data_IF_939660196601
#
_entry.id   IF_939660196601
#
_cell.length_a   1.000
_cell.length_b   1.000
_cell.length_c   1.000
_cell.angle_alpha   90.00
_cell.angle_beta   90.00
_cell.angle_gamma   90.00
#
_symmetry.space_group_name_H-M   'P 1'
#
loop_
_entity.id
_entity.type
_entity.pdbx_description
1 polymer ?
#
# COMPACT_ATOMS: atom_id res chain seq x y z
N UNK A 1 29.01 29.13 -6.10
CA UNK A 1 28.13 27.68 -6.52
C UNK A 1 26.60 28.21 -6.47
N UNK A 2 25.98 27.85 -7.17
CA UNK A 2 24.02 28.07 -7.06
C UNK A 2 23.77 26.95 -6.53
N UNK A 3 23.25 27.32 -5.36
CA UNK A 3 22.48 26.25 -4.14
C UNK A 3 20.89 26.52 -3.93
N UNK A 4 20.35 27.34 -5.01
CA UNK A 4 19.26 27.52 -5.15
C UNK A 4 18.38 25.97 -5.41
N UNK A 5 17.67 25.48 -4.24
CA UNK A 5 16.87 24.48 -4.43
C UNK A 5 14.82 24.37 -5.19
N UNK A 6 15.07 25.31 -6.22
CA UNK A 6 13.73 26.23 -6.47
C UNK A 6 13.64 26.39 -7.89
N UNK A 7 15.50 26.06 -8.52
CA UNK A 7 15.39 25.61 -10.09
C UNK A 7 16.05 24.54 -10.05
N UNK A 8 14.90 23.53 -10.42
CA UNK A 8 14.55 22.36 -10.99
C UNK A 8 15.68 22.61 -11.84
N UNK A 9 16.45 21.99 -12.76
CA UNK A 9 17.30 21.82 -13.75
C UNK A 9 16.30 21.09 -14.61
N UNK A 10 15.99 22.14 -15.65
CA UNK A 10 15.43 22.13 -16.81
C UNK A 10 16.07 21.31 -17.86
N UNK A 11 16.79 20.09 -17.48
CA UNK A 11 17.98 19.44 -18.12
C UNK A 11 16.84 18.02 -18.26
N UNK A 12 16.37 18.02 -19.39
CA UNK A 12 15.50 16.20 -20.04
C UNK A 12 14.52 15.49 -18.62
N UNK A 13 13.34 15.86 -19.80
CA UNK A 13 12.23 14.92 -19.29
C UNK A 13 13.00 13.83 -19.16
N UNK A 14 12.83 13.49 -17.85
CA UNK A 14 13.73 12.16 -17.11
C UNK A 14 11.87 11.20 -17.41
N UNK A 15 12.47 10.88 -18.78
CA UNK A 15 11.50 9.29 -19.04
C UNK A 15 11.58 8.36 -17.90
N UNK A 16 12.78 8.09 -17.31
CA UNK A 16 13.05 7.75 -16.27
C UNK A 16 11.33 7.38 -15.18
N UNK A 17 11.04 6.27 -15.46
CA UNK A 17 9.20 6.36 -15.14
C UNK A 17 9.70 5.77 -13.60
N UNK A 18 8.32 5.83 -13.23
CA UNK A 18 8.12 5.90 -11.17
C UNK A 18 8.84 4.31 -10.31
N UNK A 19 8.83 3.90 -11.40
CA UNK A 19 10.16 2.56 -10.68
C UNK A 19 11.16 3.14 -10.64
N UNK A 20 11.88 3.75 -11.50
CA UNK A 20 13.82 4.46 -11.29
C UNK A 20 13.32 5.21 -9.70
N UNK A 21 12.59 6.12 -9.44
CA UNK A 21 12.71 6.61 -8.55
C UNK A 21 11.91 6.54 -7.41
N UNK A 22 11.17 4.79 -7.39
CA UNK A 22 11.17 4.00 -6.06
C UNK A 22 12.54 3.59 -6.30
N UNK A 23 13.40 2.97 -7.03
CA UNK A 23 14.84 2.37 -6.75
C UNK A 23 16.07 3.07 -6.37
N UNK A 24 15.73 4.46 -6.71
CA UNK A 24 16.62 5.52 -5.70
C UNK A 24 16.04 5.74 -4.32
N UNK A 25 15.01 5.26 -3.97
CA UNK A 25 14.42 5.74 -2.28
C UNK A 25 14.40 4.60 -2.03
N UNK A 26 14.80 3.25 -2.69
CA UNK A 26 14.72 2.05 -1.61
C UNK A 26 15.91 1.49 -0.85
N UNK A 27 17.19 2.17 -0.71
CA UNK A 27 18.30 2.27 -0.16
C UNK A 27 17.87 2.87 1.39
N UNK A 28 16.70 4.40 1.69
CA UNK A 28 16.44 4.40 2.51
C UNK A 28 15.78 3.60 3.37
N UNK A 29 14.73 2.08 3.16
CA UNK A 29 14.09 1.56 3.54
C UNK A 29 14.81 -0.15 4.08
N UNK A 30 16.97 0.41 3.47
CA UNK A 30 17.12 -1.06 3.42
C UNK A 30 17.07 -1.66 5.13
N UNK A 31 16.95 -0.76 5.56
CA UNK A 31 17.32 -1.39 7.07
C UNK A 31 16.13 -1.77 7.68
N UNK A 32 14.59 -1.47 7.03
CA UNK A 32 13.17 -2.27 7.19
C UNK A 32 13.19 -3.15 6.01
N UNK A 33 13.85 -4.12 5.39
CA UNK A 33 13.79 -4.90 4.32
C UNK A 33 12.55 -5.87 4.63
N UNK A 34 12.87 -6.86 5.88
CA UNK A 34 11.99 -7.48 6.19
C UNK A 34 10.68 -7.33 6.96
N UNK A 35 10.65 -6.66 7.61
CA UNK A 35 9.46 -6.07 7.64
C UNK A 35 8.43 -5.59 6.85
N UNK A 36 8.97 -4.77 5.62
CA UNK A 36 8.54 -4.54 4.05
C UNK A 36 8.45 -6.00 3.98
N UNK A 37 8.93 -7.08 3.89
CA UNK A 37 8.87 -7.88 2.90
C UNK A 37 7.12 -9.07 3.62
N UNK A 38 7.37 -8.64 5.01
CA UNK A 38 6.58 -9.20 5.76
C UNK A 38 5.10 -8.55 5.56
N UNK A 39 4.77 -7.32 5.69
CA UNK A 39 3.28 -6.73 5.65
C UNK A 39 3.38 -6.85 4.12
N UNK A 40 4.04 -7.23 2.90
CA UNK A 40 3.94 -7.40 1.88
C UNK A 40 3.19 -8.73 1.71
N UNK A 41 3.84 -9.73 2.12
CA UNK A 41 2.98 -10.83 2.54
C UNK A 41 1.98 -11.32 3.48
N UNK A 42 1.72 -10.53 4.11
CA UNK A 42 0.05 -9.99 5.03
C UNK A 42 -0.66 -9.87 3.92
N UNK A 43 -0.48 -8.99 3.54
CA UNK A 43 -1.35 -8.10 2.07
C UNK A 43 -1.95 -9.40 1.38
N UNK A 44 -0.34 -9.99 0.92
CA UNK A 44 -1.31 -10.84 -0.17
C UNK A 44 -2.48 -12.04 1.01
N UNK A 45 -2.21 -12.38 1.79
CA UNK A 45 -2.32 -13.42 2.60
C UNK A 45 -3.86 -12.74 2.93
N UNK A 46 -4.06 -11.23 3.31
CA UNK A 46 -5.86 -10.89 3.67
C UNK A 46 -6.26 -10.66 2.41
N UNK A 47 -5.67 -10.23 1.52
CA UNK A 47 -6.89 -10.30 -0.03
C UNK A 47 -7.02 -11.48 -0.53
N UNK A 48 -5.66 -12.84 -0.08
CA UNK A 48 -6.88 -13.99 -0.64
C UNK A 48 -8.24 -14.13 0.32
N UNK A 49 -8.04 -14.14 2.05
CA UNK A 49 -9.07 -14.51 2.95
C UNK A 49 -9.99 -13.57 2.27
N UNK A 50 -9.88 -12.38 1.99
CA UNK A 50 -11.37 -11.71 1.83
C UNK A 50 -11.96 -12.45 0.50
N UNK A 51 -11.35 -12.98 -0.54
CA UNK A 51 -11.73 -12.82 -1.83
C UNK A 51 -12.60 -14.17 -1.16
N UNK A 52 -11.97 -15.10 -0.58
CA UNK A 52 -12.61 -15.81 -0.35
C UNK A 52 -14.24 -16.68 0.30
N UNK A 53 -14.05 -15.13 1.46
CA UNK A 53 -15.61 -14.55 2.07
C UNK A 53 -16.58 -15.22 1.28
N UNK A 54 -17.09 -14.32 0.11
CA UNK A 54 -18.05 -14.17 -0.69
C UNK A 54 -18.09 -15.55 -1.30
N UNK A 55 -16.90 -16.34 -1.98
CA UNK A 55 -17.26 -17.70 -2.13
C UNK A 55 -17.60 -18.51 -1.33
N UNK A 56 -17.48 -18.46 -0.39
CA UNK A 56 -18.03 -19.14 1.24
C UNK A 56 -19.45 -19.15 1.53
N UNK A 57 -20.24 -17.49 1.51
CA UNK A 57 -21.12 -17.02 1.40
C UNK A 57 -22.20 -17.91 0.02
N UNK A 58 -21.65 -17.37 -0.98
CA UNK A 58 -22.37 -18.34 -2.01
C UNK A 58 -22.79 -19.59 -1.94
N UNK A 59 -21.74 -20.40 -1.39
CA UNK A 59 -21.75 -21.75 -1.00
C UNK A 59 -22.78 -22.21 -0.36
N UNK A 60 -22.53 -21.10 0.48
CA UNK A 60 -23.42 -21.58 2.10
C UNK A 60 -24.66 -21.49 1.80
N UNK A 61 -25.59 -20.29 0.51
CA UNK A 61 -26.65 -20.20 0.26
C UNK A 61 -27.07 -21.28 -0.78
N UNK A 62 -26.50 -21.63 -1.76
CA UNK A 62 -26.98 -23.13 -2.54
C UNK A 62 -26.85 -24.05 -1.94
N UNK A 63 -25.95 -24.48 -1.25
CA UNK A 63 -26.44 -25.79 -0.47
C UNK A 63 -27.13 -26.38 0.88
N UNK A 64 -27.02 -24.63 1.76
CA UNK A 64 -27.47 -25.61 2.83
C UNK A 64 -28.93 -24.14 3.44
N UNK A 65 -28.75 -22.84 3.23
CA UNK A 65 -29.73 -22.11 2.69
C UNK A 65 -31.26 -22.64 2.01
N UNK A 66 -30.95 -23.22 0.69
CA UNK A 66 -31.92 -22.94 -0.42
C UNK A 66 -32.83 -24.60 0.45
N UNK A 67 -31.65 -25.39 0.96
CA UNK A 67 -31.77 -27.08 1.47
C UNK A 67 -32.61 -27.25 2.67
N UNK A 68 -32.93 -25.50 3.19
CA UNK A 68 -33.02 -25.16 4.76
C UNK A 68 -32.50 -26.18 5.71
N UNK A 69 -31.04 -26.68 5.48
CA UNK A 69 -30.49 -26.70 6.43
C UNK A 69 -29.63 -26.00 7.52
N UNK A 70 -30.05 -25.30 8.50
CA UNK A 70 -29.97 -24.98 9.65
C UNK A 70 -28.57 -25.50 9.91
N UNK A 71 -27.81 -26.00 10.46
CA UNK A 71 -26.71 -26.68 10.74
C UNK A 71 -25.74 -26.44 10.30
N UNK A 72 -26.07 -26.26 8.53
CA UNK A 72 -24.56 -26.35 7.88
C UNK A 72 -24.59 -24.82 7.54
N UNK A 73 -25.60 -23.90 7.82
CA UNK A 73 -25.48 -22.39 8.04
C UNK A 73 -24.48 -22.16 8.96
N UNK A 74 -24.87 -22.57 10.44
CA UNK A 74 -24.17 -22.55 11.26
C UNK A 74 -22.59 -22.21 11.42
N UNK A 75 -22.74 -23.62 10.83
CA UNK A 75 -21.25 -24.17 10.79
C UNK A 75 -20.30 -23.50 9.79
N UNK A 76 -20.79 -22.75 8.34
CA UNK A 76 -20.28 -21.92 7.70
C UNK A 76 -20.27 -20.18 8.32
N UNK A 77 -21.29 -20.40 9.00
CA UNK A 77 -21.53 -18.57 9.80
C UNK A 77 -19.99 -18.83 10.48
N UNK A 78 -19.86 -19.86 11.21
CA UNK A 78 -18.63 -19.85 12.12
C UNK A 78 -17.19 -19.76 11.61
N UNK A 79 -16.99 -20.39 10.22
CA UNK A 79 -15.75 -20.38 9.54
C UNK A 79 -15.83 -19.47 8.82
N UNK A 80 -16.58 -18.15 8.37
CA UNK A 80 -16.98 -17.35 8.05
C UNK A 80 -15.87 -16.02 8.93
N UNK A 81 -16.87 -16.64 10.27
CA UNK A 81 -16.36 -15.58 11.63
C UNK A 81 -14.80 -15.72 11.78
N UNK A 82 -14.79 -17.29 11.63
CA UNK A 82 -13.13 -17.13 12.42
C UNK A 82 -12.06 -16.51 11.12
N UNK A 83 -12.67 -16.80 9.78
CA UNK A 83 -11.78 -16.24 8.58
C UNK A 83 -11.56 -14.79 9.18
N UNK A 84 -12.51 -13.89 9.13
CA UNK A 84 -12.61 -12.30 9.79
C UNK A 84 -12.20 -11.90 10.91
N UNK A 85 -11.84 -12.86 11.87
CA UNK A 85 -11.05 -12.67 13.18
C UNK A 85 -10.06 -12.71 12.59
N UNK A 86 -9.19 -14.33 12.12
CA UNK A 86 -8.09 -13.88 11.28
C UNK A 86 -7.66 -12.66 10.42
N UNK A 87 -8.78 -11.93 9.33
CA UNK A 87 -8.01 -10.86 8.48
C UNK A 87 -8.23 -10.06 9.43
N UNK A 88 -8.98 -9.70 11.02
CA UNK A 88 -8.64 -8.83 11.45
C UNK A 88 -7.68 -8.54 12.30
N UNK A 89 -7.16 -9.35 12.95
CA UNK A 89 -5.34 -9.43 13.82
C UNK A 89 -4.52 -9.38 12.61
N UNK A 90 -4.81 -10.20 11.66
CA UNK A 90 -3.44 -10.04 10.56
C UNK A 90 -3.60 -8.21 10.29
N UNK A 91 -4.50 -8.05 9.66
CA UNK A 91 -4.74 -6.46 9.61
C UNK A 91 -4.10 -4.99 10.58
N UNK A 92 -4.66 -5.70 11.83
CA UNK A 92 -4.32 -5.30 13.06
C UNK A 92 -2.72 -4.66 13.07
N UNK A 93 -1.43 -6.51 13.20
CA UNK A 93 -0.10 -6.57 13.19
C UNK A 93 0.54 -5.98 12.00
N UNK A 94 -0.25 -5.93 10.97
CA UNK A 94 0.00 -5.36 9.48
C UNK A 94 0.33 -3.77 9.70
N UNK A 95 -0.80 -3.08 10.63
CA UNK A 95 -0.75 -1.83 10.79
C UNK A 95 0.04 -1.34 11.97
N UNK A 96 0.34 -1.81 12.36
CA UNK A 96 1.31 -1.55 13.79
C UNK A 96 2.24 -1.75 13.19
N UNK A 97 3.01 -2.90 12.87
CA UNK A 97 4.60 -3.11 11.98
C UNK A 97 4.89 -1.76 11.13
N UNK A 98 3.66 -1.92 10.31
CA UNK A 98 4.30 -0.74 8.74
C UNK A 98 4.16 0.42 9.72
N UNK A 99 3.34 0.98 11.00
CA UNK A 99 3.41 2.45 11.11
C UNK A 99 4.83 2.88 12.30
N UNK A 100 5.22 1.73 12.33
CA UNK A 100 6.35 1.41 13.25
C UNK A 100 7.81 2.04 12.05
N UNK A 101 7.47 1.00 10.71
CA UNK A 101 8.59 0.89 9.60
C UNK A 101 8.38 2.60 8.88
N UNK A 102 7.31 2.96 8.94
CA UNK A 102 7.35 4.94 8.44
C UNK A 102 7.63 5.38 9.72
N UNK A 103 7.71 5.34 10.61
CA UNK A 103 8.26 5.76 12.24
C UNK A 103 10.00 6.24 12.07
N UNK A 104 10.60 4.70 11.99
CA UNK A 104 12.06 4.39 12.25
C UNK A 104 12.56 5.18 10.87
N UNK A 105 11.66 4.86 9.62
CA UNK A 105 12.22 5.45 7.87
C UNK A 105 12.55 7.40 7.98
N UNK A 106 11.20 7.57 9.11
CA UNK A 106 10.95 8.96 9.02
C UNK A 106 12.30 9.93 10.21
N UNK A 107 12.38 8.68 10.88
CA UNK A 107 13.09 9.33 11.68
C UNK A 107 14.76 9.28 11.81
N UNK A 108 15.29 8.28 10.65
CA UNK A 108 16.62 8.15 10.35
C UNK A 108 16.68 8.99 8.99
N UNK A 109 15.74 9.52 8.41
CA UNK A 109 15.65 10.19 6.88
C UNK A 109 16.13 12.06 7.42
N UNK A 110 15.32 12.53 8.89
CA UNK A 110 15.33 13.58 9.29
C UNK A 110 16.97 13.33 9.66
N UNK A 111 17.33 12.93 10.44
CA UNK A 111 18.37 12.60 11.00
C UNK A 111 19.47 13.12 10.34
N UNK A 112 19.83 11.80 8.88
CA UNK A 112 20.52 12.33 8.07
C UNK A 112 20.73 13.26 6.84
N UNK A 113 19.35 13.89 7.02
CA UNK A 113 19.11 15.24 6.08
C UNK A 113 19.95 16.43 7.03
N UNK A 114 19.36 16.31 8.74
CA UNK A 114 19.99 16.97 9.72
C UNK A 114 21.33 17.21 10.03
N UNK A 115 21.92 16.20 10.33
CA UNK A 115 23.72 15.97 9.72
C UNK A 115 24.51 16.79 8.57
N UNK A 116 23.74 16.94 7.35
CA UNK A 116 23.84 16.89 6.22
C UNK A 116 24.10 18.34 5.80
N UNK A 117 23.05 18.93 6.39
CA UNK A 117 22.76 20.30 6.86
C UNK A 117 23.70 21.37 7.36
N UNK A 118 24.28 20.60 8.90
CA UNK A 118 24.84 21.22 9.18
C UNK A 118 26.90 21.08 8.62
N UNK A 119 26.73 20.44 7.93
CA UNK A 119 28.10 20.41 6.87
C UNK A 119 28.16 21.10 5.66
N UNK A 120 26.81 21.89 5.61
CA UNK A 120 26.53 22.64 4.35
C UNK A 120 27.41 24.41 4.96
N UNK A 121 27.91 24.89 3.22
CA UNK A 121 28.44 25.98 3.68
C UNK A 121 27.44 27.42 4.31
N UNK A 122 27.63 28.50 4.67
CA UNK A 122 26.47 29.85 5.20
C UNK A 122 26.33 29.99 3.75
N UNK A 123 27.09 30.05 2.88
CA UNK A 123 26.25 30.63 0.82
C UNK A 123 25.05 29.69 1.03
N UNK A 124 24.98 27.87 1.20
CA UNK A 124 23.42 27.63 1.31
C UNK A 124 22.60 28.39 1.79
N UNK A 125 22.67 28.66 2.94
CA UNK A 125 21.64 29.04 3.72
C UNK A 125 21.40 30.76 3.67
N UNK A 126 22.36 31.48 3.26
CA UNK A 126 21.84 32.39 2.02
C UNK A 126 20.82 32.32 1.08
N UNK A 127 20.90 31.26 0.52
CA UNK A 127 20.54 30.92 -0.98
C UNK A 127 18.83 30.36 -0.88
N UNK A 128 19.35 29.60 0.34
CA UNK A 128 17.37 29.10 0.54
C UNK A 128 17.39 29.01 2.62
N UNK A 129 16.35 29.96 2.21
CA UNK A 129 15.17 30.35 3.86
C UNK A 129 15.16 28.92 4.57
N UNK A 130 15.50 29.14 5.72
CA UNK A 130 15.53 27.95 6.76
C UNK A 130 14.15 27.86 7.04
N UNK A 131 13.28 28.81 6.84
CA UNK A 131 12.07 28.04 7.26
C UNK A 131 11.38 26.74 5.92
N UNK A 132 11.97 27.36 4.91
CA UNK A 132 11.58 26.16 3.96
C UNK A 132 12.64 25.13 3.71
N UNK A 133 13.08 25.07 4.32
CA UNK A 133 14.17 24.27 4.62
C UNK A 133 13.01 22.77 5.80
N UNK A 134 13.09 23.69 6.85
CA UNK A 134 12.27 22.99 8.10
C UNK A 134 11.27 22.37 7.46
N UNK A 135 10.49 23.07 6.70
CA UNK A 135 8.70 22.78 5.87
C UNK A 135 9.35 21.35 5.01
N UNK A 136 9.97 21.51 4.18
CA UNK A 136 10.24 20.60 3.28
C UNK A 136 10.92 19.17 4.14
N UNK A 137 11.79 19.65 5.03
CA UNK A 137 12.17 18.51 6.17
C UNK A 137 11.33 17.57 7.13
N UNK A 138 10.09 18.40 7.44
CA UNK A 138 8.62 18.31 8.04
C UNK A 138 7.87 17.22 7.09
N UNK A 139 7.41 18.20 5.95
CA UNK A 139 6.30 17.91 5.37
C UNK A 139 6.72 16.65 4.04
N UNK A 140 7.72 16.85 3.32
CA UNK A 140 8.23 15.16 2.36
C UNK A 140 8.64 14.35 2.76
N UNK A 141 9.60 14.37 4.21
CA UNK A 141 9.86 12.98 4.72
C UNK A 141 8.39 12.65 5.30
N UNK A 142 7.82 13.45 5.49
CA UNK A 142 6.57 12.23 6.18
C UNK A 142 5.94 12.08 4.56
N UNK A 143 5.56 13.19 4.05
CA UNK A 143 4.72 11.87 2.47
C UNK A 143 5.56 10.93 2.11
N UNK A 144 6.73 10.97 2.22
CA UNK A 144 7.46 9.63 1.48
C UNK A 144 6.91 8.89 2.73
N UNK A 145 7.60 8.61 4.32
CA UNK A 145 7.05 8.12 5.35
C UNK A 145 5.14 7.52 4.84
N UNK A 146 4.56 7.75 4.83
CA UNK A 146 3.20 7.77 4.20
C UNK A 146 3.13 6.84 3.37
N UNK A 147 3.54 7.35 2.00
CA UNK A 147 3.89 6.78 0.75
C UNK A 147 4.12 4.76 1.31
N UNK A 148 5.02 4.62 1.93
CA UNK A 148 5.86 3.36 2.01
C UNK A 148 4.93 2.97 3.17
N UNK A 149 4.68 3.54 4.42
CA UNK A 149 3.94 2.74 5.30
C UNK A 149 2.63 2.25 5.30
N UNK A 150 1.84 3.35 3.76
CA UNK A 150 0.17 2.86 3.77
C UNK A 150 -0.10 2.62 2.20
N UNK A 151 0.37 4.22 1.67
CA UNK A 151 -0.25 4.31 0.43
C UNK A 151 0.09 2.99 -0.48
N UNK A 152 1.43 2.94 -0.82
CA UNK A 152 1.91 1.64 -1.65
C UNK A 152 1.31 0.41 -1.17
N UNK A 153 1.28 -0.21 0.40
CA UNK A 153 0.84 -1.28 0.62
C UNK A 153 -0.69 -1.70 -0.12
N UNK A 154 -1.44 -0.34 0.23
CA UNK A 154 -2.89 -0.28 0.01
C UNK A 154 -3.12 -0.66 -1.30
N UNK A 155 -1.98 -0.12 -2.10
CA UNK A 155 -1.99 -0.16 -3.56
C UNK A 155 -1.75 -1.02 -4.07
N UNK A 156 -0.60 -1.62 -3.62
CA UNK A 156 -0.49 -3.54 -3.90
C UNK A 156 -1.74 -4.20 -3.65
N UNK A 157 -1.83 -4.04 -2.18
CA UNK A 157 -3.44 -4.90 -1.82
C UNK A 157 -4.59 -4.60 -2.91
N UNK A 158 -5.13 -3.59 -2.51
CA UNK A 158 -5.97 -3.47 -3.91
C UNK A 158 -6.01 -3.56 -5.71
N UNK A 159 -5.14 -3.86 -5.79
CA UNK A 159 -4.20 -4.45 -7.01
C UNK A 159 -4.83 -6.24 -7.39
N UNK A 160 -4.35 -6.89 -6.26
CA UNK A 160 -4.56 -8.27 -5.67
C UNK A 160 -6.00 -8.37 -5.73
N UNK A 161 -7.07 -7.14 -4.81
CA UNK A 161 -8.05 -7.63 -4.72
C UNK A 161 -8.80 -7.61 -6.15
N UNK A 162 -8.56 -6.72 -6.72
CA UNK A 162 -8.82 -5.90 -7.93
C UNK A 162 -8.94 -7.30 -8.97
N UNK A 163 -7.78 -7.44 -9.30
CA UNK A 163 -7.31 -8.72 -9.96
C UNK A 163 -7.77 -10.04 -10.11
N UNK A 164 -7.65 -10.31 -8.37
CA UNK A 164 -8.24 -11.72 -8.04
C UNK A 164 -9.82 -11.87 -8.56
N UNK A 165 -10.22 -10.40 -8.00
CA UNK A 165 -11.68 -10.58 -7.98
C UNK A 165 -12.21 -10.48 -9.32
N UNK A 166 -11.50 -9.85 -10.36
CA UNK A 166 -11.71 -10.16 -11.77
C UNK A 166 -11.87 -11.84 -12.09
N UNK A 167 -10.64 -12.42 -11.84
CA UNK A 167 -10.13 -13.64 -12.27
C UNK A 167 -11.30 -14.41 -11.40
N UNK A 168 -11.61 -14.75 -10.38
CA UNK A 168 -12.46 -15.24 -9.48
C UNK A 168 -14.08 -14.98 -10.32
N UNK A 169 -14.64 -14.23 -10.35
CA UNK A 169 -15.80 -13.83 -11.14
C UNK A 169 -16.16 -14.46 -12.51
N UNK A 170 -15.30 -14.48 -13.64
CA UNK A 170 -14.99 -14.81 -14.53
C UNK A 170 -15.01 -16.82 -14.75
N UNK A 171 -14.23 -17.33 -13.13
CA UNK A 171 -14.11 -18.40 -13.36
C UNK A 171 -15.19 -19.16 -12.92
N UNK A 172 -16.40 -18.64 -11.91
CA UNK A 172 -17.21 -18.93 -11.86
C UNK A 172 -18.59 -18.48 -13.14
N UNK A 173 -18.49 -17.61 -13.60
CA UNK A 173 -19.46 -17.65 -14.60
C UNK A 173 -18.81 -16.55 -15.42
N UNK A 174 -18.35 -17.08 -16.88
CA UNK A 174 -17.97 -15.55 -17.51
C UNK A 174 -18.53 -14.83 -17.80
N UNK A 175 -20.29 -15.42 -18.48
CA UNK A 175 -20.99 -14.38 -19.12
C UNK A 175 -21.37 -12.93 -17.58
N UNK A 176 -21.54 -13.41 -16.78
CA UNK A 176 -21.83 -13.23 -15.66
C UNK A 176 -20.93 -11.82 -15.48
N UNK A 177 -19.37 -12.29 -14.98
CA UNK A 177 -18.21 -11.47 -14.76
C UNK A 177 -18.36 -10.77 -16.17
N UNK A 178 -18.20 -10.66 -17.00
CA UNK A 178 -17.76 -9.92 -18.13
C UNK A 178 -18.94 -8.64 -18.14
N UNK A 179 -20.08 -8.68 -17.81
CA UNK A 179 -20.83 -7.86 -17.57
C UNK A 179 -20.57 -6.58 -16.26
N UNK A 180 -20.06 -7.37 -15.51
CA UNK A 180 -19.46 -7.06 -13.91
C UNK A 180 -18.11 -6.06 -14.05
N UNK A 181 -17.42 -6.58 -15.30
CA UNK A 181 -16.24 -6.25 -15.15
C UNK A 181 -16.12 -4.68 -16.23
N UNK A 182 -16.92 -4.94 -17.05
CA UNK A 182 -17.66 -3.31 -17.93
C UNK A 182 -17.53 -2.19 -17.38
N UNK A 183 -17.88 -2.27 -16.26
CA UNK A 183 -18.13 -0.49 -15.83
C UNK A 183 -16.75 -0.27 -15.44
N UNK A 184 -15.81 -1.37 -14.39
CA UNK A 184 -14.62 -0.59 -13.82
C UNK A 184 -13.89 -0.41 -15.11
N UNK A 185 -14.17 -1.06 -16.21
CA UNK A 185 -13.02 -1.08 -17.40
C UNK A 185 -13.83 0.94 -18.06
N UNK A 186 -14.79 0.86 -18.00
CA UNK A 186 -15.21 1.92 -18.57
C UNK A 186 -14.69 3.72 -17.27
N UNK A 187 -14.44 2.77 -16.39
CA UNK A 187 -14.11 3.88 -15.21
C UNK A 187 -12.40 4.16 -15.08
N UNK A 188 -11.91 3.37 -15.80
CA UNK A 188 -10.38 3.08 -15.68
C UNK A 188 -9.75 4.03 -17.29
N UNK A 189 -10.83 4.36 -18.16
CA UNK A 189 -10.64 4.51 -19.69
C UNK A 189 -10.87 6.27 -19.57
N UNK A 190 -11.82 6.82 -18.30
CA UNK A 190 -12.25 8.19 -18.31
C UNK A 190 -11.41 9.06 -17.09
#
# INVERSE_FOLDING_TARGET
MNYELNKLQDNNKSDNGFFETIKKLAPLLKQEKQQLIFGLSTIITNSILNLISPVLIGYTIDKYIQNKNYDGVIRFAIIIFVIYMITLFTSYFQTKIMGGVGQRTIFNLRNNIFLKLQDLPIDFFNQNKAGDLISRINNDTSKLSQFFSQSLMQFVGNIFIMIGAGIFILCINFKLGLFAIIPALLLLIF
#
